data_IF_741025906128
#
_entry.id   IF_741025906128
#
_cell.length_a   1.000
_cell.length_b   1.000
_cell.length_c   1.000
_cell.angle_alpha   90.00
_cell.angle_beta   90.00
_cell.angle_gamma   90.00
#
_symmetry.space_group_name_H-M   'P 1'
#
loop_
_entity.id
_entity.type
_entity.pdbx_description
1 polymer ?
#
# COMPACT_ATOMS: atom_id res chain seq x y z
N UNK A 1 35.20 -14.60 56.13
CA UNK A 1 35.66 -13.80 54.65
C UNK A 1 36.11 -14.59 53.86
N UNK A 2 35.04 -15.31 53.16
CA UNK A 2 35.00 -16.24 52.13
C UNK A 2 35.47 -16.05 50.69
N UNK A 3 36.91 -16.34 50.38
CA UNK A 3 37.06 -15.59 49.00
C UNK A 3 36.54 -16.97 47.88
N UNK A 4 35.82 -16.26 46.90
CA UNK A 4 35.82 -17.38 45.69
C UNK A 4 36.39 -17.15 44.39
N UNK A 5 37.40 -17.96 44.27
CA UNK A 5 37.93 -17.82 42.59
C UNK A 5 36.89 -17.60 41.74
N UNK A 6 36.94 -17.06 40.62
CA UNK A 6 36.56 -16.79 39.32
C UNK A 6 37.57 -17.77 38.46
N UNK A 7 37.21 -18.69 37.39
CA UNK A 7 38.00 -19.17 36.53
C UNK A 7 37.65 -18.64 35.40
N UNK A 8 38.33 -18.18 34.75
CA UNK A 8 38.12 -17.63 33.25
C UNK A 8 38.02 -19.02 32.50
N UNK A 9 37.03 -18.59 31.66
CA UNK A 9 36.57 -19.60 30.59
C UNK A 9 37.17 -19.31 29.05
N UNK A 10 38.20 -19.31 28.44
CA UNK A 10 38.02 -18.79 26.63
C UNK A 10 36.99 -19.44 26.21
N UNK A 11 36.70 -19.17 25.23
CA UNK A 11 35.79 -19.70 24.28
C UNK A 11 36.25 -18.63 22.92
N UNK A 12 36.78 -19.56 21.91
CA UNK A 12 36.98 -19.54 20.54
C UNK A 12 36.04 -19.14 19.32
N UNK A 13 36.19 -19.11 17.82
CA UNK A 13 36.77 -18.39 17.42
C UNK A 13 35.80 -17.45 16.47
N UNK A 14 36.59 -16.60 15.23
CA UNK A 14 36.04 -15.66 14.37
C UNK A 14 35.39 -16.50 13.64
N UNK A 15 34.15 -16.40 13.45
CA UNK A 15 33.53 -17.06 12.18
C UNK A 15 33.76 -15.85 11.35
N UNK A 16 34.39 -15.35 10.48
CA UNK A 16 34.23 -14.44 8.84
C UNK A 16 33.08 -14.93 8.03
N UNK A 17 31.50 -14.46 8.67
CA UNK A 17 30.03 -14.69 7.48
C UNK A 17 30.82 -13.61 6.67
N UNK A 18 31.42 -13.53 5.81
CA UNK A 18 31.05 -13.36 4.31
C UNK A 18 29.89 -13.02 4.22
N UNK A 19 29.23 -11.70 3.65
CA UNK A 19 27.87 -11.40 3.24
C UNK A 19 27.99 -10.95 1.89
N UNK A 20 28.36 -12.34 1.00
CA UNK A 20 28.48 -12.28 -0.43
C UNK A 20 27.28 -11.61 -0.59
N UNK A 21 27.36 -10.51 -1.75
CA UNK A 21 26.52 -9.83 -2.12
C UNK A 21 26.08 -10.47 -3.63
N UNK A 22 24.74 -10.83 -3.05
CA UNK A 22 24.11 -11.93 -3.96
C UNK A 22 22.71 -11.10 -4.50
N UNK A 23 22.88 -10.07 -4.66
CA UNK A 23 22.02 -9.22 -5.26
C UNK A 23 22.27 -8.63 -6.64
N UNK A 24 23.43 -8.79 -7.28
CA UNK A 24 23.50 -8.16 -8.41
C UNK A 24 23.43 -8.60 -9.79
N UNK A 25 23.14 -9.81 -9.99
CA UNK A 25 22.40 -9.88 -10.98
C UNK A 25 20.79 -10.64 -11.29
N UNK A 26 20.14 -9.77 -11.47
CA UNK A 26 18.83 -9.35 -11.69
C UNK A 26 18.16 -9.65 -13.19
N UNK A 27 18.95 -10.25 -14.21
CA UNK A 27 18.34 -10.58 -15.30
C UNK A 27 18.35 -12.48 -14.59
N UNK A 28 16.91 -12.55 -13.85
CA UNK A 28 16.51 -14.04 -13.97
C UNK A 28 14.70 -14.01 -14.25
N UNK A 29 14.71 -14.80 -15.56
CA UNK A 29 13.09 -15.49 -15.63
C UNK A 29 12.46 -15.50 -14.16
N UNK A 30 11.69 -15.36 -14.11
CA UNK A 30 11.15 -16.43 -13.08
C UNK A 30 10.49 -17.50 -14.14
N UNK A 31 10.75 -18.53 -13.13
CA UNK A 31 10.24 -19.96 -13.57
C UNK A 31 8.13 -19.45 -13.92
N UNK A 32 8.28 -19.92 -15.38
CA UNK A 32 7.17 -19.61 -15.64
C UNK A 32 6.12 -20.31 -14.61
N UNK A 33 5.19 -19.45 -14.12
CA UNK A 33 4.45 -19.47 -13.14
C UNK A 33 3.23 -20.47 -13.54
N UNK A 34 3.32 -22.06 -13.36
CA UNK A 34 2.82 -22.88 -14.35
C UNK A 34 1.04 -21.51 -14.44
N UNK A 35 1.04 -21.64 -15.74
CA UNK A 35 -0.32 -20.77 -16.38
C UNK A 35 -1.63 -21.07 -15.18
N UNK A 36 -1.94 -20.70 -14.36
CA UNK A 36 -3.10 -20.10 -14.44
C UNK A 36 -3.70 -20.54 -15.84
N UNK A 37 -4.56 -22.02 -15.41
CA UNK A 37 -4.89 -22.77 -17.22
C UNK A 37 -6.04 -21.65 -17.24
N UNK A 38 -5.28 -20.29 -18.51
CA UNK A 38 -6.26 -19.98 -19.63
C UNK A 38 -5.49 -19.92 -20.96
N UNK A 39 -5.90 -21.46 -21.15
CA UNK A 39 -5.80 -21.74 -22.55
C UNK A 39 -5.81 -20.32 -23.60
N UNK A 40 -4.85 -20.01 -24.28
CA UNK A 40 -5.10 -18.97 -25.06
C UNK A 40 -3.52 -19.27 -25.80
N UNK A 41 -3.21 -20.22 -27.08
CA UNK A 41 -2.19 -20.20 -27.86
C UNK A 41 -1.66 -19.21 -28.05
N UNK A 42 -0.33 -19.00 -27.85
CA UNK A 42 0.25 -17.72 -27.64
C UNK A 42 1.14 -18.08 -29.28
N UNK A 43 0.94 -17.14 -30.13
CA UNK A 43 1.71 -17.00 -31.06
C UNK A 43 2.27 -15.15 -31.01
N UNK A 44 4.34 -15.71 -30.43
CA UNK A 44 5.29 -14.48 -30.68
C UNK A 44 5.03 -13.94 -31.34
N UNK A 45 4.16 -12.67 -31.65
CA UNK A 45 4.13 -11.57 -31.82
C UNK A 45 3.25 -10.42 -30.73
N UNK A 46 4.10 -9.47 -30.58
CA UNK A 46 3.30 -8.08 -30.22
C UNK A 46 2.25 -7.87 -28.63
N UNK A 47 2.08 -8.81 -28.30
CA UNK A 47 0.73 -9.15 -27.25
C UNK A 47 1.09 -8.27 -25.73
N UNK A 48 1.17 -6.89 -25.82
CA UNK A 48 0.93 -6.25 -24.76
C UNK A 48 -0.42 -6.90 -24.58
N UNK A 49 -1.02 -7.97 -24.01
CA UNK A 49 -2.15 -8.45 -23.76
C UNK A 49 -3.15 -7.53 -22.90
N UNK A 50 -4.16 -6.91 -23.80
CA UNK A 50 -5.14 -6.05 -23.60
C UNK A 50 -5.59 -6.59 -22.03
N UNK A 51 -4.88 -5.70 -20.99
CA UNK A 51 -5.28 -5.81 -19.43
C UNK A 51 -7.05 -5.79 -19.49
N UNK A 52 -7.56 -6.81 -19.16
CA UNK A 52 -9.04 -6.20 -19.11
C UNK A 52 -8.64 -5.39 -18.19
N UNK A 53 -10.14 -4.72 -18.44
CA UNK A 53 -10.52 -3.58 -17.75
C UNK A 53 -10.77 -3.65 -16.00
N UNK A 54 -10.24 -3.06 -14.88
CA UNK A 54 -10.66 -3.88 -13.64
C UNK A 54 -11.62 -4.31 -13.31
N UNK A 55 -12.95 -3.31 -13.99
CA UNK A 55 -14.27 -3.61 -13.38
C UNK A 55 -14.57 -4.62 -14.30
N UNK A 56 -14.12 -5.61 -15.24
CA UNK A 56 -14.16 -6.64 -16.14
C UNK A 56 -13.65 -7.76 -15.09
N UNK A 57 -12.63 -7.73 -14.47
CA UNK A 57 -12.17 -8.98 -13.95
C UNK A 57 -13.31 -9.61 -12.72
N UNK A 58 -13.02 -10.63 -12.57
CA UNK A 58 -14.11 -11.53 -11.69
C UNK A 58 -12.73 -11.48 -9.87
N UNK A 59 -13.63 -11.80 -8.87
CA UNK A 59 -13.33 -11.40 -7.95
C UNK A 59 -11.60 -12.61 -7.26
N UNK A 60 -11.86 -13.78 -7.77
CA UNK A 60 -10.30 -14.88 -7.64
C UNK A 60 -9.48 -14.01 -8.09
N UNK A 61 -9.33 -13.62 -9.65
CA UNK A 61 -8.46 -12.69 -11.17
C UNK A 61 -7.52 -11.74 -10.88
N UNK A 62 -8.76 -10.74 -9.73
CA UNK A 62 -8.57 -9.06 -9.18
C UNK A 62 -7.45 -9.46 -7.90
N UNK A 63 -8.31 -10.79 -7.49
CA UNK A 63 -7.21 -11.00 -6.11
C UNK A 63 -6.03 -11.64 -5.91
N UNK A 64 -5.96 -12.54 -6.82
CA UNK A 64 -4.57 -13.55 -7.78
C UNK A 64 -3.74 -12.12 -7.97
N UNK A 65 -4.43 -10.73 -8.76
CA UNK A 65 -3.63 -9.75 -9.25
C UNK A 65 -3.15 -8.97 -8.10
N UNK A 66 -3.83 -8.53 -7.19
CA UNK A 66 -3.53 -8.15 -6.19
C UNK A 66 -2.42 -8.24 -5.24
N UNK A 67 -2.51 -9.87 -4.75
CA UNK A 67 -1.69 -10.24 -4.21
C UNK A 67 -0.14 -10.72 -5.07
N UNK A 68 -0.26 -10.81 -5.82
CA UNK A 68 1.05 -10.80 -7.00
C UNK A 68 1.98 -9.45 -7.23
N UNK A 69 0.74 -8.45 -7.14
CA UNK A 69 1.79 -7.11 -7.70
C UNK A 69 2.20 -6.42 -6.40
N UNK A 70 1.34 -6.70 -5.17
CA UNK A 70 1.95 -6.01 -4.04
C UNK A 70 2.87 -7.40 -3.44
N UNK A 71 3.15 -8.38 -3.75
CA UNK A 71 4.23 -9.43 -3.11
C UNK A 71 5.39 -8.72 -3.45
N UNK A 72 5.09 -8.72 -5.23
CA UNK A 72 6.70 -8.04 -6.04
C UNK A 72 6.93 -6.99 -5.48
N UNK A 73 5.65 -5.84 -5.66
CA UNK A 73 6.15 -4.25 -4.60
C UNK A 73 7.06 -4.16 -3.37
N UNK A 74 6.40 -5.40 -2.49
CA UNK A 74 7.29 -5.08 -1.60
C UNK A 74 8.86 -6.15 -1.47
N UNK A 75 8.38 -7.03 -2.41
CA UNK A 75 10.42 -7.98 -2.88
C UNK A 75 11.25 -7.42 -3.57
N UNK A 76 10.86 -6.55 -4.14
CA UNK A 76 11.72 -5.64 -5.58
C UNK A 76 12.18 -3.82 -4.48
N UNK A 77 11.29 -3.35 -3.67
CA UNK A 77 11.12 -1.98 -3.81
C UNK A 77 10.65 -1.72 -2.29
N UNK A 78 11.06 -2.56 -1.24
CA UNK A 78 11.06 -2.26 -0.02
C UNK A 78 9.67 -2.21 0.38
N UNK A 79 9.41 -3.28 1.43
CA UNK A 79 7.74 -2.81 2.20
C UNK A 79 7.76 -1.80 3.13
N UNK A 80 7.94 -0.41 2.62
CA UNK A 80 7.93 0.64 3.45
C UNK A 80 6.71 1.56 3.16
N UNK A 81 6.21 1.74 4.27
CA UNK A 81 4.71 2.86 4.03
C UNK A 81 3.89 1.84 3.28
N UNK A 82 3.06 2.32 1.91
CA UNK A 82 2.73 1.91 1.28
C UNK A 82 2.78 0.57 0.61
N UNK A 83 4.02 0.02 0.42
CA UNK A 83 4.58 -1.12 -0.10
C UNK A 83 4.21 -2.40 0.48
N UNK A 84 4.46 -1.78 2.10
CA UNK A 84 3.63 -3.25 2.69
C UNK A 84 3.05 -3.79 2.34
N UNK A 85 2.81 -5.40 2.16
CA UNK A 85 2.45 -6.25 1.63
C UNK A 85 0.59 -5.74 1.65
N UNK A 86 0.66 -5.81 3.20
CA UNK A 86 -0.89 -5.89 3.64
C UNK A 86 -1.40 -4.29 3.46
N UNK A 87 -0.47 -3.77 3.42
CA UNK A 87 -0.96 -1.78 2.68
C UNK A 87 -1.42 -1.69 1.71
N UNK A 88 -0.34 -2.38 0.49
CA UNK A 88 -0.65 -2.20 -0.15
C UNK A 88 -1.87 -2.88 -0.99
N UNK A 89 -2.25 -4.15 -0.44
CA UNK A 89 -3.30 -4.71 -0.94
C UNK A 89 -4.90 -3.96 -0.41
N UNK A 90 -4.71 -3.42 1.22
CA UNK A 90 -5.59 -2.39 1.33
C UNK A 90 -6.23 -1.51 0.04
N UNK A 91 -5.40 -1.24 -0.82
CA UNK A 91 -5.37 -0.08 -1.75
C UNK A 91 -5.81 -1.00 -2.88
N UNK A 92 -4.92 -2.04 -3.00
CA UNK A 92 -4.95 -2.35 -4.81
C UNK A 92 -6.25 -3.52 -4.70
N UNK A 93 -6.82 -3.97 -4.35
CA UNK A 93 -8.30 -4.81 -3.88
C UNK A 93 -9.14 -4.26 -4.46
N UNK A 94 -10.00 -3.27 -3.65
CA UNK A 94 -10.69 -2.12 -4.00
C UNK A 94 -10.35 -1.59 -5.25
N UNK A 95 -9.26 -1.47 -5.82
CA UNK A 95 -8.62 -1.16 -7.25
C UNK A 95 -9.14 -1.91 -8.41
N UNK A 96 -8.20 -3.11 -8.31
CA UNK A 96 -8.57 -4.38 -9.14
C UNK A 96 -9.78 -5.07 -8.93
N UNK A 97 -10.42 -5.03 -7.77
CA UNK A 97 -11.78 -5.70 -8.09
C UNK A 97 -12.71 -4.94 -7.81
N UNK A 98 -12.57 -4.25 -9.13
CA UNK A 98 -13.68 -2.62 -9.00
C UNK A 98 -15.27 -3.03 -8.98
N UNK A 99 -15.90 -4.17 -9.20
CA UNK A 99 -17.44 -4.85 -8.85
C UNK A 99 -16.65 -4.67 -7.17
N UNK A 100 -16.01 -4.91 -6.60
CA UNK A 100 -16.55 -4.71 -5.21
C UNK A 100 -16.65 -3.16 -4.67
N UNK A 101 -16.01 -2.06 -4.84
CA UNK A 101 -15.97 -0.59 -4.67
C UNK A 101 -16.31 -0.13 -5.83
N UNK A 102 -17.33 -0.06 -6.92
CA UNK A 102 -17.46 0.08 -8.10
C UNK A 102 -17.92 1.77 -8.23
N UNK A 103 -17.66 2.82 -6.97
CA UNK A 103 -17.89 3.89 -6.96
C UNK A 103 -16.64 4.78 -6.73
N UNK A 104 -15.56 3.62 -6.11
CA UNK A 104 -14.06 3.90 -5.99
C UNK A 104 -12.74 3.52 -7.35
N UNK A 105 -13.14 3.43 -8.05
CA UNK A 105 -12.73 2.80 -9.12
C UNK A 105 -11.57 4.40 -9.49
N UNK A 106 -10.15 3.94 -9.34
CA UNK A 106 -8.80 4.93 -9.65
C UNK A 106 -9.22 5.34 -10.68
N UNK A 107 -8.47 6.36 -10.65
CA UNK A 107 -8.61 7.61 -12.12
C UNK A 107 -7.21 8.08 -12.21
N UNK A 108 -6.83 8.80 -13.12
CA UNK A 108 -5.58 9.48 -13.90
C UNK A 108 -4.36 8.51 -13.61
N UNK A 109 -3.21 9.61 -12.95
CA UNK A 109 -1.82 9.04 -12.17
C UNK A 109 -1.96 7.38 -11.53
N UNK A 110 -2.98 7.43 -10.84
CA UNK A 110 -2.98 6.59 -9.87
C UNK A 110 -3.72 5.32 -10.88
N UNK A 111 -4.77 4.85 -11.52
CA UNK A 111 -5.28 4.32 -12.42
C UNK A 111 -4.05 3.72 -13.32
N UNK A 112 -3.14 4.27 -13.77
CA UNK A 112 -1.86 3.94 -15.23
C UNK A 112 -0.76 3.19 -13.64
N UNK A 113 -0.87 3.89 -12.66
CA UNK A 113 0.09 3.16 -11.80
C UNK A 113 -0.21 1.40 -11.37
N UNK A 114 -1.82 1.32 -10.86
CA UNK A 114 -2.25 0.26 -10.88
C UNK A 114 -1.81 -0.82 -11.98
N UNK A 115 -2.01 0.13 -13.36
CA UNK A 115 -2.26 -1.07 -14.18
C UNK A 115 -0.69 -1.02 -14.90
N UNK A 116 0.28 -0.67 -14.76
CA UNK A 116 1.95 -0.83 -14.28
C UNK A 116 2.26 -1.72 -13.52
N UNK A 117 1.89 -2.33 -12.54
CA UNK A 117 2.20 -2.78 -11.35
C UNK A 117 1.44 -4.26 -11.96
N UNK A 118 0.42 -3.73 -12.63
CA UNK A 118 -0.55 -5.17 -12.52
C UNK A 118 -0.03 -6.08 -13.79
N UNK A 119 0.46 -5.23 -14.89
CA UNK A 119 1.37 -6.19 -15.74
C UNK A 119 2.84 -6.31 -15.59
N UNK A 120 3.29 -5.87 -14.23
CA UNK A 120 4.47 -5.89 -13.90
C UNK A 120 5.17 -7.36 -13.75
N UNK A 121 5.90 -8.15 -13.68
CA UNK A 121 6.32 -9.43 -13.91
C UNK A 121 7.56 -9.55 -13.05
N UNK A 122 8.38 -8.62 -13.39
CA UNK A 122 9.62 -8.99 -12.97
C UNK A 122 10.07 -7.63 -11.89
N UNK A 123 11.17 -7.58 -11.13
CA UNK A 123 11.64 -6.42 -10.19
C UNK A 123 11.49 -5.22 -11.22
N UNK A 124 12.17 -5.56 -12.38
CA UNK A 124 12.73 -4.27 -13.35
C UNK A 124 11.59 -3.74 -13.78
N UNK A 125 10.24 -4.55 -14.28
CA UNK A 125 9.30 -3.81 -14.60
C UNK A 125 8.38 -3.06 -13.63
N UNK A 126 8.45 -3.43 -11.72
CA UNK A 126 8.09 -2.87 -10.50
C UNK A 126 8.77 -1.70 -10.51
N UNK A 127 10.12 -1.77 -10.71
CA UNK A 127 10.69 -0.57 -10.69
C UNK A 127 10.51 0.14 -11.91
N UNK A 128 10.24 0.33 -12.64
CA UNK A 128 10.05 0.83 -13.94
C UNK A 128 8.27 1.73 -13.67
N UNK A 129 7.95 1.00 -12.97
CA UNK A 129 6.47 1.40 -12.52
C UNK A 129 6.73 3.27 -11.33
N UNK A 130 7.42 2.53 -10.59
CA UNK A 130 7.54 3.52 -9.63
C UNK A 130 8.43 4.68 -9.74
N UNK A 131 9.83 4.60 -10.88
CA UNK A 131 10.61 5.25 -11.57
C UNK A 131 10.74 5.09 -12.91
N UNK A 132 9.98 5.75 -13.68
CA UNK A 132 10.05 6.04 -14.93
C UNK A 132 10.27 6.64 -15.97
N UNK A 133 11.38 7.08 -15.10
CA UNK A 133 12.46 8.33 -15.63
C UNK A 133 13.93 7.29 -14.87
N UNK A 134 14.06 6.34 -14.40
CA UNK A 134 15.10 5.51 -14.31
C UNK A 134 15.26 5.84 -12.37
N UNK A 135 15.78 5.02 -12.01
CA UNK A 135 16.62 5.03 -10.15
C UNK A 135 16.99 5.98 -10.07
N UNK A 136 17.60 6.85 -9.33
CA UNK A 136 18.45 8.17 -9.41
C UNK A 136 19.73 7.20 -8.87
N UNK A 137 20.73 7.54 -9.36
CA UNK A 137 21.97 7.22 -9.33
C UNK A 137 22.62 6.87 -8.05
N UNK A 138 22.93 7.94 -7.22
CA UNK A 138 22.82 8.03 -6.26
C UNK A 138 21.51 8.90 -4.97
N UNK A 139 21.05 7.95 -3.73
CA UNK A 139 20.74 8.58 -2.61
C UNK A 139 22.01 9.45 -2.85
N UNK A 140 21.66 10.78 -3.34
CA UNK A 140 22.82 12.08 -3.28
C UNK A 140 22.60 12.60 -1.98
N UNK A 141 24.31 12.93 -1.30
CA UNK A 141 24.56 12.94 -0.68
C UNK A 141 23.41 13.22 0.80
N UNK A 142 22.69 12.74 1.31
CA UNK A 142 22.30 12.81 2.27
C UNK A 142 22.69 13.39 3.53
N UNK A 143 22.82 14.67 3.70
CA UNK A 143 24.12 15.27 3.76
C UNK A 143 24.25 15.35 5.48
N UNK A 144 22.69 14.83 5.93
CA UNK A 144 22.13 15.19 7.39
C UNK A 144 21.30 13.99 7.92
N UNK A 145 21.77 12.54 7.53
CA UNK A 145 21.34 10.95 8.38
C UNK A 145 20.11 10.77 8.19
N UNK A 146 19.33 11.55 7.48
CA UNK A 146 18.21 10.85 6.46
C UNK A 146 17.79 9.56 6.28
N UNK A 147 16.75 8.83 6.54
CA UNK A 147 16.45 6.88 5.64
C UNK A 147 15.89 7.88 4.84
N UNK A 148 15.29 8.39 4.86
CA UNK A 148 13.84 8.58 3.53
C UNK A 148 14.33 10.15 3.00
N UNK A 149 13.38 10.76 1.31
CA UNK A 149 13.95 11.71 0.96
C UNK A 149 12.66 11.50 0.15
N UNK A 150 12.39 12.99 -0.50
CA UNK A 150 11.33 12.58 -1.86
C UNK A 150 12.43 13.08 -3.10
N UNK A 151 12.02 12.38 -4.41
CA UNK A 151 12.53 12.97 -5.29
C UNK A 151 13.08 14.75 -6.07
N UNK A 152 13.29 14.77 -6.72
CA UNK A 152 13.35 16.34 -6.98
C UNK A 152 11.79 16.60 -7.31
N UNK A 153 12.15 17.88 -6.85
CA UNK A 153 10.87 18.68 -6.68
C UNK A 153 10.30 19.21 -8.74
N UNK A 154 11.13 19.39 -9.47
CA UNK A 154 10.86 19.28 -10.64
C UNK A 154 10.86 18.17 -11.33
N UNK A 155 11.21 16.69 -10.66
CA UNK A 155 11.35 15.15 -11.52
C UNK A 155 10.02 14.84 -11.92
N UNK A 156 10.00 14.16 -12.63
CA UNK A 156 9.02 12.90 -12.61
C UNK A 156 8.60 12.00 -10.99
N UNK A 157 9.92 12.10 -10.66
CA UNK A 157 9.91 11.40 -9.06
C UNK A 157 9.69 12.11 -7.88
N UNK A 158 8.89 13.55 -8.14
CA UNK A 158 8.58 14.10 -7.22
C UNK A 158 7.61 13.50 -6.22
N UNK A 159 6.86 12.81 -6.72
CA UNK A 159 5.51 11.72 -5.87
C UNK A 159 6.39 10.62 -5.39
N UNK A 160 7.50 10.12 -5.61
CA UNK A 160 8.25 9.40 -5.27
C UNK A 160 9.04 9.27 -3.82
N UNK A 161 8.78 8.71 -2.69
CA UNK A 161 9.41 8.32 -1.55
C UNK A 161 10.51 7.85 -1.46
N UNK A 162 11.79 8.26 -1.11
CA UNK A 162 13.06 7.19 -1.35
C UNK A 162 13.34 6.57 0.01
N UNK A 163 13.53 5.67 -0.04
CA UNK A 163 14.71 5.22 0.64
C UNK A 163 16.19 4.88 0.65
N UNK A 164 16.94 5.14 1.70
CA UNK A 164 17.99 5.74 1.11
C UNK A 164 19.22 4.74 2.14
N UNK A 165 19.19 3.70 2.43
CA UNK A 165 19.63 3.14 3.59
C UNK A 165 21.49 3.06 3.69
N UNK A 166 22.17 3.10 2.46
CA UNK A 166 23.53 3.18 2.27
C UNK A 166 23.75 4.33 1.30
N UNK A 167 24.92 5.29 1.45
CA UNK A 167 25.31 6.19 0.53
C UNK A 167 25.82 5.51 -0.49
N UNK A 168 25.44 5.56 -1.77
CA UNK A 168 25.99 4.53 -3.09
C UNK A 168 25.38 3.36 -3.23
N UNK A 169 24.39 3.21 -2.67
CA UNK A 169 23.51 1.77 -2.95
C UNK A 169 22.33 2.44 -3.88
N UNK A 170 21.41 1.81 -4.45
CA UNK A 170 20.58 1.98 -5.19
C UNK A 170 19.52 2.95 -3.81
N UNK A 171 18.46 3.58 -4.70
CA UNK A 171 17.28 3.78 -3.82
C UNK A 171 16.17 2.63 -4.05
N UNK A 172 15.15 2.94 -2.89
CA UNK A 172 13.95 2.22 -3.04
C UNK A 172 12.54 3.24 -2.99
N UNK A 173 12.12 2.71 -3.93
CA UNK A 173 10.67 3.61 -3.88
C UNK A 173 8.96 3.52 -3.49
N UNK A 174 8.73 4.62 -2.81
CA UNK A 174 7.43 3.92 -2.32
C UNK A 174 6.58 5.33 -3.28
N UNK A 175 5.60 4.75 -4.19
CA UNK A 175 4.64 5.53 -4.96
C UNK A 175 3.89 6.10 -4.67
N UNK A 176 3.89 7.60 -3.96
CA UNK A 176 2.82 8.14 -3.05
C UNK A 176 1.90 8.54 -3.82
N UNK A 177 2.10 8.31 -5.03
CA UNK A 177 0.76 8.58 -5.89
C UNK A 177 -0.29 7.04 -6.19
N UNK A 178 0.51 5.87 -5.63
CA UNK A 178 -0.59 4.88 -5.15
C UNK A 178 -1.59 4.79 -4.33
N UNK A 179 -1.77 5.95 -3.25
CA UNK A 179 -2.78 6.13 -2.23
C UNK A 179 -3.53 7.72 -3.00
N UNK A 180 -3.01 8.15 -4.34
CA UNK A 180 -3.50 9.73 -4.30
C UNK A 180 -2.80 10.79 -3.53
N UNK A 181 -1.51 10.29 -2.84
CA UNK A 181 -0.69 11.35 -2.24
C UNK A 181 0.45 11.83 -2.95
N UNK A 182 0.89 12.55 -2.28
CA UNK A 182 2.10 13.46 -2.76
C UNK A 182 3.50 13.42 -1.94
N UNK A 183 4.49 13.02 -2.54
CA UNK A 183 6.00 13.10 -1.61
C UNK A 183 5.89 14.36 -0.77
N UNK A 184 6.15 14.31 0.33
CA UNK A 184 7.14 15.69 0.59
C UNK A 184 8.08 15.68 1.92
N UNK A 185 8.96 16.41 1.52
CA UNK A 185 10.12 16.59 2.87
C UNK A 185 9.73 17.18 4.29
N UNK A 186 9.43 16.50 4.99
CA UNK A 186 9.47 17.26 6.58
C UNK A 186 10.26 17.36 7.00
N UNK A 187 10.50 18.07 8.62
CA UNK A 187 11.56 18.47 9.00
C UNK A 187 12.87 16.72 9.37
N UNK A 188 13.99 17.45 9.68
CA UNK A 188 15.25 16.37 9.27
C UNK A 188 15.24 15.45 7.89
N UNK A 189 14.96 16.04 6.97
CA UNK A 189 15.35 15.79 5.23
C UNK A 189 14.45 14.60 5.08
N UNK A 190 13.57 14.07 5.97
CA UNK A 190 12.56 12.99 5.87
C UNK A 190 11.39 12.98 4.50
N UNK A 191 11.66 12.17 3.99
CA UNK A 191 10.54 12.33 2.81
C UNK A 191 9.08 11.41 3.67
N UNK A 192 8.17 11.75 3.17
CA UNK A 192 6.74 10.85 3.68
C UNK A 192 5.52 11.60 2.63
N UNK A 193 4.94 10.45 2.65
CA UNK A 193 3.93 10.68 1.46
C UNK A 193 2.58 10.93 2.46
N UNK A 194 2.24 12.17 1.72
CA UNK A 194 1.13 13.51 2.64
C UNK A 194 0.17 13.50 1.83
N UNK A 195 -0.89 13.97 2.60
CA UNK A 195 -2.06 14.46 1.64
C UNK A 195 -1.70 15.39 0.26
N UNK A 196 -2.67 15.60 -0.50
CA UNK A 196 -2.22 16.18 -1.95
C UNK A 196 -2.33 17.97 -1.98
N UNK A 197 -2.31 18.37 -0.54
CA UNK A 197 -2.04 20.04 -0.34
C UNK A 197 -0.45 20.12 0.42
N UNK A 198 -0.02 19.08 0.37
CA UNK A 198 1.04 19.34 1.14
C UNK A 198 1.35 19.21 2.62
N UNK A 199 2.32 19.79 3.40
CA UNK A 199 2.77 20.05 4.85
C UNK A 199 2.45 21.74 4.57
N UNK A 200 1.14 21.93 4.65
CA UNK A 200 0.82 22.86 5.37
C UNK A 200 0.95 22.72 7.05
N UNK A 201 0.98 23.44 7.79
CA UNK A 201 0.03 23.40 9.12
C UNK A 201 -1.17 22.95 8.98
N UNK A 202 -1.88 21.57 8.82
CA UNK A 202 -3.23 21.52 9.03
C UNK A 202 -3.51 21.85 10.39
N UNK A 203 -4.30 22.86 9.84
CA UNK A 203 -5.36 23.36 11.01
C UNK A 203 -6.69 23.12 11.29
N UNK A 204 -7.24 22.40 9.93
CA UNK A 204 -8.64 21.86 10.09
C UNK A 204 -8.79 20.64 8.29
N UNK A 205 -9.26 19.64 9.19
CA UNK A 205 -9.73 18.65 8.06
C UNK A 205 -10.68 19.32 7.09
N UNK A 206 -11.08 19.19 5.80
CA UNK A 206 -12.14 19.60 4.90
C UNK A 206 -11.79 19.35 3.16
N UNK A 207 -12.62 19.73 2.46
CA UNK A 207 -12.64 19.59 0.99
C UNK A 207 -11.48 20.96 1.05
N UNK A 208 -10.51 20.61 0.40
CA UNK A 208 -9.80 21.72 -0.45
C UNK A 208 -9.83 21.61 -1.96
N UNK A 209 -10.41 22.15 -2.78
CA UNK A 209 -10.31 22.09 -4.58
C UNK A 209 -10.57 20.27 -4.25
N UNK A 210 -10.21 19.74 -4.80
CA UNK A 210 -10.14 18.31 -4.91
C UNK A 210 -9.46 17.25 -3.98
N UNK A 211 -9.04 17.89 -2.99
CA UNK A 211 -7.83 17.65 -1.86
C UNK A 211 -9.03 17.11 -0.88
N UNK A 212 -9.05 15.87 -0.43
CA UNK A 212 -9.58 15.82 1.27
C UNK A 212 -8.70 15.88 1.88
N UNK A 213 -8.74 16.75 2.72
CA UNK A 213 -7.09 17.31 3.62
C UNK A 213 -8.17 16.40 4.97
N UNK A 214 -6.88 15.65 5.64
CA UNK A 214 -7.23 14.99 7.47
C UNK A 214 -6.10 15.59 7.70
N UNK A 215 -6.14 16.07 8.57
CA UNK A 215 -5.38 16.93 9.53
C UNK A 215 -5.18 15.65 10.87
N UNK A 216 -3.69 15.47 11.22
CA UNK A 216 -4.01 14.46 12.21
C UNK A 216 -2.29 15.14 12.70
N UNK A 217 -2.20 15.50 14.68
CA UNK A 217 -0.88 15.82 14.78
C UNK A 217 -0.75 17.00 13.89
N UNK A 218 -1.32 17.77 13.45
CA UNK A 218 -0.76 18.56 12.36
C UNK A 218 -0.10 18.98 11.37
N UNK A 219 -0.59 17.36 10.50
CA UNK A 219 0.03 17.08 9.12
C UNK A 219 -1.22 16.66 8.06
N UNK A 220 -1.38 16.68 7.12
CA UNK A 220 -1.96 16.31 6.37
C UNK A 220 -2.01 14.98 6.04
N UNK A 221 -2.63 14.21 6.40
CA UNK A 221 -2.80 12.78 5.61
C UNK A 221 -3.39 12.52 5.38
N UNK A 222 -4.25 13.12 4.34
CA UNK A 222 -5.50 13.48 3.17
C UNK A 222 -4.65 12.52 1.66
N UNK A 223 -5.81 12.83 1.08
CA UNK A 223 -5.69 12.59 -0.34
C UNK A 223 -5.90 13.07 -1.06
N UNK A 224 -5.78 13.08 -2.74
CA UNK A 224 -6.90 13.49 -3.44
C UNK A 224 -7.90 12.90 -4.52
N UNK A 225 -9.10 13.36 -4.15
CA UNK A 225 -10.11 12.92 -4.52
C UNK A 225 -9.92 12.53 -6.35
N UNK A 226 -8.96 13.28 -7.10
CA UNK A 226 -9.05 13.68 -8.45
C UNK A 226 -8.36 12.15 -9.00
N UNK A 227 -8.19 11.46 -7.85
CA UNK A 227 -7.31 9.71 -8.07
C UNK A 227 -8.30 9.01 -8.25
N UNK A 228 -9.61 8.85 -7.44
CA UNK A 228 -10.87 8.60 -7.53
C UNK A 228 -12.02 8.58 -7.84
N UNK A 229 -13.06 7.61 -8.29
CA UNK A 229 -14.65 8.19 -8.01
C UNK A 229 -14.55 8.78 -8.82
N UNK A 230 -15.59 9.84 -8.25
CA UNK A 230 -16.26 10.91 -9.67
C UNK A 230 -14.92 12.33 -9.27
N UNK A 231 -13.94 12.12 -8.34
CA UNK A 231 -12.55 13.12 -8.87
C UNK A 231 -13.06 14.56 -8.26
N UNK A 232 -13.94 14.23 -7.18
CA UNK A 232 -14.27 15.14 -6.36
C UNK A 232 -14.32 14.90 -4.90
N UNK A 233 -13.88 16.40 -4.04
CA UNK A 233 -14.09 16.52 -2.94
C UNK A 233 -15.40 16.88 -2.24
N UNK A 234 -16.42 16.60 -1.64
CA UNK A 234 -17.30 17.43 -1.10
C UNK A 234 -17.42 17.31 0.47
N UNK A 235 -17.35 18.67 1.05
CA UNK A 235 -17.83 19.00 2.76
C UNK A 235 -19.48 18.72 3.17
N UNK A 236 -20.13 17.97 3.80
CA UNK A 236 -20.94 17.20 4.28
C UNK A 236 -21.29 17.91 5.90
N UNK A 237 -22.59 17.67 6.41
CA UNK A 237 -22.54 17.76 7.61
C UNK A 237 -21.79 17.20 8.35
N UNK A 238 -21.27 16.05 8.09
CA UNK A 238 -21.12 14.57 9.04
C UNK A 238 -18.92 14.47 8.87
N UNK A 239 -18.44 16.00 7.98
CA UNK A 239 -17.25 15.77 7.33
C UNK A 239 -17.25 15.65 6.05
N UNK A 240 -15.65 15.71 5.70
CA UNK A 240 -15.25 15.39 4.04
C UNK A 240 -15.22 14.26 3.51
N UNK A 241 -15.62 14.10 1.86
CA UNK A 241 -15.33 12.64 1.33
C UNK A 241 -14.90 12.71 -0.52
N UNK A 242 -14.24 11.87 -0.58
CA UNK A 242 -14.38 11.90 -2.20
C UNK A 242 -15.45 11.29 -2.45
N UNK A 243 -16.25 12.14 -3.26
CA UNK A 243 -17.64 11.48 -4.38
C UNK A 243 -17.59 10.35 -5.04
N UNK A 244 -18.07 9.10 -4.47
CA UNK A 244 -18.09 8.08 -5.26
C UNK A 244 -18.67 8.37 -6.76
N UNK A 245 -18.09 7.23 -8.04
CA UNK A 245 -18.60 7.01 -9.34
C UNK A 245 -20.39 7.10 -9.30
N UNK A 246 -21.25 7.04 -9.81
CA UNK A 246 -22.35 6.78 -9.83
C UNK A 246 -23.95 8.24 -9.86
N UNK A 247 -24.82 7.55 -9.97
CA UNK A 247 -26.10 8.57 -10.39
C UNK A 247 -26.94 8.41 -9.20
N UNK A 248 -27.22 9.17 -8.34
CA UNK A 248 -28.11 8.93 -7.07
C UNK A 248 -27.69 9.89 -6.04
N UNK A 249 -29.15 10.24 -5.15
CA UNK A 249 -28.43 11.29 -4.15
C UNK A 249 -29.12 10.47 -2.85
N UNK A 250 -28.74 10.69 -1.89
CA UNK A 250 -29.11 10.46 -0.11
C UNK A 250 -28.30 11.37 0.39
N UNK A 251 -29.25 11.29 1.73
CA UNK A 251 -28.99 12.44 2.90
C UNK A 251 -27.36 12.02 2.76
N UNK A 252 -26.28 12.53 2.82
CA UNK A 252 -25.02 12.70 3.84
C UNK A 252 -24.89 12.10 4.99
N UNK A 253 -24.35 10.94 4.85
CA UNK A 253 -24.25 10.15 6.48
C UNK A 253 -22.79 9.08 6.72
N UNK A 254 -22.50 9.30 8.07
CA UNK A 254 -21.59 8.31 8.49
C UNK A 254 -21.83 7.40 8.80
N UNK A 255 -23.02 6.67 8.35
CA UNK A 255 -23.81 5.62 8.90
C UNK A 255 -23.36 4.49 7.95
N UNK A 256 -23.16 3.23 7.83
CA UNK A 256 -22.73 2.72 7.26
C UNK A 256 -23.82 1.00 7.41
N UNK A 257 -24.86 0.69 6.66
CA UNK A 257 -25.43 -0.32 7.08
C UNK A 257 -24.53 -1.92 6.19
N UNK A 258 -24.92 -2.88 7.01
CA UNK A 258 -24.44 -4.18 6.70
C UNK A 258 -25.38 -4.87 5.94
N UNK A 259 -25.26 -5.77 4.87
CA UNK A 259 -26.27 -6.72 3.96
C UNK A 259 -24.89 -7.76 3.86
N UNK A 260 -24.70 -9.02 4.73
CA UNK A 260 -23.66 -10.38 4.47
C UNK A 260 -22.42 -9.23 4.74
N UNK A 261 -21.37 -9.41 3.62
CA UNK A 261 -20.62 -8.52 3.21
C UNK A 261 -20.77 -7.69 2.69
N UNK A 262 -21.73 -7.00 2.01
CA UNK A 262 -21.36 -5.73 1.52
C UNK A 262 -22.02 -4.23 2.74
N UNK A 263 -21.24 -3.57 2.63
CA UNK A 263 -21.33 -2.45 3.07
C UNK A 263 -22.25 -1.25 2.01
N UNK A 264 -22.59 -0.71 2.56
CA UNK A 264 -23.69 0.60 1.84
C UNK A 264 -23.40 1.99 2.56
N UNK A 265 -23.30 2.77 2.52
CA UNK A 265 -23.10 4.37 2.71
C UNK A 265 -23.80 5.05 1.68
N UNK A 266 -23.20 6.60 2.41
CA UNK A 266 -23.42 7.99 1.97
C UNK A 266 -22.94 9.06 2.44
N UNK A 267 -21.64 8.74 2.25
CA UNK A 267 -20.56 9.75 2.99
C UNK A 267 -20.64 10.97 1.73
N UNK A 268 -20.59 11.23 0.93
CA UNK A 268 -20.47 12.19 0.23
C UNK A 268 -21.59 12.46 -0.51
N UNK A 269 -22.92 12.42 0.33
CA UNK A 269 -24.31 12.48 -0.53
C UNK A 269 -24.94 11.69 -1.99
N UNK A 270 -23.52 10.58 -1.79
CA UNK A 270 -24.07 9.76 -3.25
C UNK A 270 -24.08 8.75 -2.29
N UNK A 271 -25.24 7.73 -3.02
CA UNK A 271 -24.67 6.13 -2.60
C UNK A 271 -23.39 5.18 -2.60
N UNK A 272 -23.13 4.85 -1.96
CA UNK A 272 -22.13 4.20 -1.79
C UNK A 272 -21.65 2.48 -1.45
N UNK A 273 -21.24 1.52 -1.92
CA UNK A 273 -21.53 0.13 -1.82
C UNK A 273 -19.90 -0.47 -1.91
N UNK A 274 -19.49 -1.12 -1.20
CA UNK A 274 -17.98 -2.16 -1.05
C UNK A 274 -18.75 -2.94 -0.58
N UNK A 275 -17.74 -4.31 -1.21
CA UNK A 275 -17.86 -6.03 -0.26
C UNK A 275 -16.92 -5.96 0.15
N UNK A 276 -16.78 -6.02 1.91
CA UNK A 276 -16.04 -6.84 2.46
C UNK A 276 -15.56 -7.98 2.50
N UNK A 277 -15.96 -8.77 1.62
CA UNK A 277 -15.21 -10.23 1.02
C UNK A 277 -13.95 -9.76 0.50
N UNK A 278 -13.69 -8.74 -0.38
CA UNK A 278 -12.64 -8.80 -0.63
C UNK A 278 -11.18 -8.23 0.07
N UNK A 279 -11.87 -7.95 1.30
CA UNK A 279 -10.57 -8.04 2.03
C UNK A 279 -10.49 -9.36 2.83
N UNK A 280 -11.19 -10.46 2.47
CA UNK A 280 -11.67 -11.60 3.37
C UNK A 280 -11.81 -11.16 4.82
N UNK A 281 -13.32 -10.18 4.81
CA UNK A 281 -13.55 -10.15 6.11
C UNK A 281 -15.17 -9.57 5.65
N UNK A 282 -16.11 -9.69 6.98
CA UNK A 282 -17.29 -9.53 6.89
C UNK A 282 -17.77 -8.02 7.30
N UNK A 283 -19.05 -7.46 7.21
CA UNK A 283 -19.83 -6.35 7.37
C UNK A 283 -19.82 -5.86 8.65
N UNK A 284 -19.58 -5.18 9.26
CA UNK A 284 -19.59 -4.83 10.86
C UNK A 284 -20.81 -3.26 10.53
N UNK A 285 -21.56 -3.43 10.72
CA UNK A 285 -22.71 -1.89 11.35
C UNK A 285 -21.67 -0.92 12.11
N UNK A 286 -21.97 0.40 11.72
CA UNK A 286 -21.29 1.71 12.15
C UNK A 286 -22.69 2.39 12.03
N UNK A 287 -23.17 2.45 13.68
CA UNK A 287 -24.42 3.74 13.81
C UNK A 287 -23.16 4.82 13.57
N UNK A 288 -23.68 6.11 13.35
CA UNK A 288 -23.20 6.85 13.38
C UNK A 288 -22.17 7.72 14.10
N UNK A 289 -21.41 8.03 13.84
CA UNK A 289 -20.63 9.68 14.61
C UNK A 289 -20.85 9.69 16.31
N UNK A 290 -20.20 7.95 16.37
CA UNK A 290 -19.15 8.38 17.48
C UNK A 290 -17.63 8.97 16.96
N UNK A 291 -17.18 10.38 17.28
CA UNK A 291 -16.29 10.70 17.48
C UNK A 291 -14.76 10.35 17.65
N UNK A 292 -15.20 9.52 18.16
CA UNK A 292 -14.31 8.50 19.19
C UNK A 292 -13.60 7.09 18.76
N UNK A 293 -14.94 6.32 17.61
CA UNK A 293 -14.79 5.04 17.71
C UNK A 293 -14.12 4.40 16.33
N UNK A 294 -12.91 4.66 16.19
CA UNK A 294 -11.60 3.91 15.35
C UNK A 294 -10.28 4.20 14.84
N UNK A 295 -9.71 5.11 15.87
CA UNK A 295 -8.24 5.91 15.70
C UNK A 295 -7.27 4.87 16.19
N UNK A 296 -7.34 3.83 14.61
CA UNK A 296 -6.53 2.87 14.82
C UNK A 296 -5.29 3.76 15.28
N UNK A 297 -4.27 3.67 15.77
CA UNK A 297 -2.94 4.39 16.06
C UNK A 297 -3.03 5.08 15.16
N UNK A 298 -3.40 6.55 16.12
CA UNK A 298 -3.30 7.95 15.58
C UNK A 298 -4.04 8.21 14.28
N UNK A 299 -4.69 7.43 14.09
CA UNK A 299 -6.01 7.99 12.67
C UNK A 299 -6.71 9.46 12.75
N UNK A 300 -7.24 9.95 12.50
CA UNK A 300 -8.87 11.27 12.64
C UNK A 300 -9.36 10.22 12.10
N UNK A 301 -10.80 10.42 12.67
CA UNK A 301 -12.14 9.55 12.23
C UNK A 301 -12.06 9.67 10.45
N UNK A 302 -12.14 8.40 10.29
CA UNK A 302 -12.47 7.97 8.35
C UNK A 302 -13.95 8.40 8.71
N UNK A 303 -14.44 9.11 8.93
CA UNK A 303 -15.98 9.59 8.54
C UNK A 303 -16.73 9.17 7.47
N UNK A 304 -15.58 9.24 6.19
CA UNK A 304 -15.79 9.44 4.82
C UNK A 304 -15.85 7.69 3.99
N UNK A 305 -15.20 7.00 4.97
CA UNK A 305 -14.38 5.85 4.39
C UNK A 305 -15.76 4.49 4.74
N UNK A 306 -16.49 4.16 3.95
CA UNK A 306 -17.39 3.26 4.15
C UNK A 306 -16.62 1.83 4.03
N UNK A 307 -15.21 1.55 3.60
CA UNK A 307 -14.79 0.66 3.78
C UNK A 307 -14.27 0.66 5.41
N UNK A 308 -14.24 1.22 6.09
CA UNK A 308 -13.78 0.68 7.35
C UNK A 308 -15.17 -0.24 8.47
N UNK A 309 -16.44 -0.46 7.58
CA UNK A 309 -17.38 -1.21 7.88
C UNK A 309 -16.52 -3.29 7.71
N UNK A 310 -15.36 -2.60 6.66
CA UNK A 310 -14.70 -4.26 6.53
C UNK A 310 -13.54 -4.19 8.00
N UNK A 311 -13.60 -3.46 8.58
CA UNK A 311 -12.34 -3.41 9.43
C UNK A 311 -12.66 -4.56 9.70
N UNK A 312 -11.95 -5.63 10.85
CA UNK A 312 -11.71 -6.58 11.99
C UNK A 312 -11.76 -6.10 12.80
N UNK A 313 -12.35 -6.47 13.84
CA UNK A 313 -12.20 -5.52 15.18
C UNK A 313 -11.04 -6.38 15.93
N UNK A 314 -10.37 -5.70 16.99
CA UNK A 314 -9.88 -6.11 17.77
C UNK A 314 -9.91 -7.32 18.80
N UNK A 315 -11.30 -7.01 19.75
CA UNK A 315 -12.28 -8.06 20.33
C UNK A 315 -12.36 -9.34 19.22
N UNK A 316 -12.15 -9.24 17.67
CA UNK A 316 -12.34 -10.39 17.10
C UNK A 316 -11.24 -11.13 16.43
N UNK A 317 -9.62 -10.33 17.23
CA UNK A 317 -8.49 -11.06 16.70
C UNK A 317 -8.07 -10.79 15.86
N UNK A 318 -8.39 -9.26 15.19
CA UNK A 318 -7.98 -8.69 14.01
C UNK A 318 -5.72 -9.20 14.20
N UNK A 319 -5.85 -8.99 13.07
CA UNK A 319 -4.13 -9.25 12.84
C UNK A 319 -3.63 -7.46 12.92
N UNK A 320 -2.41 -7.12 13.31
CA UNK A 320 -1.97 -6.11 13.35
C UNK A 320 -0.87 -5.50 12.50
N UNK A 321 -0.16 -6.20 12.10
CA UNK A 321 0.99 -6.27 11.01
C UNK A 321 1.16 -7.50 10.30
N UNK A 322 2.10 -7.53 8.92
CA UNK A 322 2.69 -8.18 8.15
C UNK A 322 3.62 -9.27 8.99
N UNK A 323 3.77 -10.56 8.86
CA UNK A 323 4.73 -11.55 9.34
C UNK A 323 4.62 -12.97 8.37
N UNK A 324 5.70 -13.28 8.77
CA UNK A 324 5.97 -14.91 8.45
C UNK A 324 5.57 -16.03 9.19
N UNK A 325 5.03 -17.00 8.69
CA UNK A 325 4.18 -18.54 9.09
C UNK A 325 4.51 -19.42 7.97
N UNK A 326 6.08 -19.85 8.06
CA UNK A 326 6.92 -20.74 7.35
C UNK A 326 7.30 -20.13 6.24
N UNK A 327 6.59 -20.73 4.49
CA UNK A 327 7.01 -19.97 3.19
C UNK A 327 6.06 -18.66 3.22
N UNK A 328 5.22 -18.92 4.15
CA UNK A 328 4.37 -17.82 3.78
C UNK A 328 3.91 -17.13 4.28
N UNK A 329 3.49 -15.24 3.45
CA UNK A 329 3.58 -14.23 3.83
C UNK A 329 1.95 -14.43 4.64
N UNK A 330 1.63 -13.68 5.76
CA UNK A 330 0.47 -13.10 5.92
C UNK A 330 0.50 -11.54 6.31
N UNK A 331 -0.36 -11.24 5.33
CA UNK A 331 -0.43 -9.94 5.02
C UNK A 331 -1.56 -9.10 5.57
N UNK A 332 -1.27 -8.49 6.82
CA UNK A 332 -2.50 -7.65 7.49
C UNK A 332 -3.48 -6.29 6.79
N UNK A 333 -4.90 -6.80 6.63
CA UNK A 333 -5.40 -6.07 5.55
C UNK A 333 -6.74 -5.65 5.89
N UNK A 334 -6.66 -4.14 6.95
CA UNK A 334 -7.54 -4.17 7.63
C UNK A 334 -7.52 -4.91 9.16
N UNK A 335 -6.95 -5.60 9.54
CA UNK A 335 -7.22 -5.97 10.63
C UNK A 335 -7.83 -7.93 10.10
N UNK A 336 -7.64 -8.47 8.64
CA UNK A 336 -8.09 -9.65 8.14
C UNK A 336 -6.72 -10.22 8.01
N UNK A 337 -6.40 -11.41 8.00
CA UNK A 337 -4.97 -11.92 7.76
C UNK A 337 -5.41 -12.70 6.01
N UNK A 338 -4.56 -12.17 5.20
CA UNK A 338 -4.77 -12.56 4.03
C UNK A 338 -3.13 -13.23 3.81
N UNK A 339 -3.35 -14.70 3.73
CA UNK A 339 -2.34 -15.85 2.91
C UNK A 339 -1.85 -15.29 1.64
N UNK A 340 -0.24 -15.71 1.43
CA UNK A 340 0.40 -15.43 0.03
C UNK A 340 1.38 -16.27 0.52
N UNK A 341 1.37 -17.56 -0.86
CA UNK A 341 2.52 -18.68 -0.62
C UNK A 341 3.52 -18.16 -1.61
N UNK A 342 4.69 -17.18 -1.16
CA UNK A 342 5.57 -16.63 -1.86
C UNK A 342 6.29 -17.53 -2.45
N UNK A 343 6.27 -19.29 -2.41
CA UNK A 343 6.99 -20.14 -3.27
C UNK A 343 6.20 -20.03 -4.34
N UNK A 344 5.24 -20.43 -4.24
CA UNK A 344 3.98 -20.66 -5.89
C UNK A 344 3.90 -18.78 -6.11
N UNK A 345 4.07 -17.97 -5.31
CA UNK A 345 3.27 -17.19 -6.21
C UNK A 345 4.93 -16.23 -6.94
N UNK A 346 5.71 -16.42 -6.26
CA UNK A 346 7.06 -15.51 -6.79
C UNK A 346 8.63 -16.69 -6.67
N UNK A 347 8.35 -17.63 -6.28
CA UNK A 347 9.43 -18.66 -6.71
C UNK A 347 10.31 -18.41 -4.95
N UNK A 348 9.51 -17.73 -4.16
CA UNK A 348 10.71 -17.37 -2.87
C UNK A 348 10.49 -17.68 -1.90
N UNK A 349 10.74 -17.33 -1.03
CA UNK A 349 10.36 -17.53 0.93
C UNK A 349 9.81 -16.50 1.29
N UNK A 350 9.11 -16.39 2.62
CA UNK A 350 8.91 -15.64 3.34
C UNK A 350 10.05 -15.20 4.41
N UNK A 351 10.32 -13.40 4.41
CA UNK A 351 11.33 -13.04 5.25
C UNK A 351 11.53 -12.22 6.03
N UNK A 352 12.38 -11.57 6.53
CA UNK A 352 12.47 -10.21 6.94
C UNK A 352 13.02 -9.19 6.27
N UNK A 353 12.72 -7.96 6.61
CA UNK A 353 13.64 -6.94 5.22
C UNK A 353 13.30 -5.61 6.69
N UNK A 354 14.57 -4.95 6.59
CA UNK A 354 15.19 -3.72 7.26
C UNK A 354 14.98 -2.56 6.57
N UNK A 355 13.88 -1.61 7.23
CA UNK A 355 13.29 -0.40 5.98
C UNK A 355 13.71 0.59 7.12
N UNK A 356 13.87 1.39 6.79
CA UNK A 356 13.84 3.15 7.44
C UNK A 356 12.83 3.09 8.68
N UNK A 357 11.73 1.90 8.26
CA UNK A 357 10.55 2.40 9.40
C UNK A 357 10.57 1.17 10.45
N UNK A 358 11.91 0.51 10.15
CA UNK A 358 11.78 -0.67 11.66
C UNK A 358 11.81 -2.14 10.22
N UNK A 359 11.93 -3.20 11.39
CA UNK A 359 11.82 -4.67 10.23
C UNK A 359 10.35 -4.45 9.86
N UNK A 360 10.24 -4.99 8.61
CA UNK A 360 8.60 -5.47 7.71
C UNK A 360 9.43 -6.47 7.22
N UNK A 361 8.03 -7.28 6.40
CA UNK A 361 8.00 -8.82 6.03
C UNK A 361 7.66 -8.83 5.20
N UNK A 362 8.34 -9.51 3.66
CA UNK A 362 8.19 -9.60 2.44
C UNK A 362 8.42 -11.16 1.60
N UNK A 363 7.75 -11.51 0.54
CA UNK A 363 8.42 -12.20 0.02
C UNK A 363 9.93 -12.04 -0.82
N UNK A 364 10.75 -12.80 0.08
CA UNK A 364 12.08 -12.46 0.04
C UNK A 364 12.86 -13.79 -1.10
N UNK A 365 13.20 -13.21 -2.25
CA UNK A 365 14.60 -14.14 -3.43
C UNK A 365 15.82 -14.63 -1.92
#
# INVERSE_FOLDING_TARGET
>A
MRRFAIAAALVMPSGVAACVDLFHDTSYELPEAGSLDASVEASAADSATQLKEFCDLDFDEATAMAKRSCALLAACESPMGSNATGKCLEDALPTFACKAAPGRAPRGARLEYYRCIAAAKTCDDTVKCIFPTGVPADCGQIADGGITTCGAAASPLAEVRLDCRRSGSRAYGEACIAKGRTCRRVADYRGECTGSGGLGACASSGCVGTSLRQCVGGNDVGFDCASVGAGRCVDVAHGSACVPTGSGTCPASTVVTCQGTTASGCPGGVPEVIDCAVFGSTCHRIAGASADAGAREGGAPRSWDIARACDVPVDAGACSADRCVGDKLVACVRGAPIEIDCRALLGSRCGSWLTAEGERFACVR
#
